data_IF_501890478863
#
_entry.id   IF_501890478863
#
_cell.length_a   1.000
_cell.length_b   1.000
_cell.length_c   1.000
_cell.angle_alpha   90.00
_cell.angle_beta   90.00
_cell.angle_gamma   90.00
#
_symmetry.space_group_name_H-M   'P 1'
#
loop_
_entity.id
_entity.type
_entity.pdbx_description
1 polymer ?
#
# COMPACT_ATOMS: atom_id res chain seq x y z
N UNK A 1 25.10 -7.34 0.20
CA UNK A 1 25.56 -8.43 -0.25
C UNK A 1 24.31 -8.80 -1.74
N UNK A 2 24.76 -7.75 -2.98
CA UNK A 2 23.95 -8.48 -4.41
C UNK A 2 24.72 -9.73 -4.83
N UNK A 3 24.29 -10.47 -5.37
CA UNK A 3 24.06 -12.06 -6.06
C UNK A 3 25.43 -12.57 -5.72
N UNK A 4 25.65 -12.62 -4.10
CA UNK A 4 26.96 -13.38 -3.67
C UNK A 4 28.59 -12.44 -3.48
N UNK A 5 27.96 -11.21 -3.90
CA UNK A 5 29.69 -10.41 -3.97
C UNK A 5 29.73 -9.16 -2.93
N UNK A 6 30.84 -9.29 -2.38
CA UNK A 6 30.99 -8.27 -1.76
C UNK A 6 31.24 -6.71 -2.71
N UNK A 7 30.61 -5.63 -2.37
CA UNK A 7 31.54 -4.12 -3.10
C UNK A 7 31.59 -3.75 -2.11
N UNK A 8 33.14 -3.36 -2.27
CA UNK A 8 33.73 -1.91 -1.40
C UNK A 8 33.74 -0.41 -2.24
N UNK A 9 33.27 0.35 -1.68
CA UNK A 9 33.26 1.84 -2.26
C UNK A 9 34.43 2.89 -1.12
N UNK A 10 35.05 3.18 -1.93
CA UNK A 10 36.48 3.61 -0.64
C UNK A 10 36.68 5.47 -1.39
N UNK A 11 36.21 5.86 -2.75
CA UNK A 11 36.17 6.85 -3.09
C UNK A 11 35.20 7.98 -2.71
N UNK A 12 36.04 9.28 -2.24
CA UNK A 12 34.97 10.37 -1.88
C UNK A 12 33.98 10.74 -2.37
N UNK A 13 34.04 10.98 -3.43
CA UNK A 13 32.77 11.22 -4.46
C UNK A 13 32.01 10.15 -4.49
N UNK A 14 32.47 9.00 -4.01
CA UNK A 14 30.84 8.29 -4.19
C UNK A 14 30.42 8.16 -2.99
N UNK A 15 31.31 8.23 -1.95
CA UNK A 15 30.45 7.41 -0.67
C UNK A 15 30.20 9.32 -0.42
N UNK A 16 30.33 10.65 -0.88
CA UNK A 16 29.47 11.89 -0.45
C UNK A 16 28.30 12.03 -0.62
N UNK A 17 27.80 11.35 -1.41
CA UNK A 17 26.31 11.03 -1.85
C UNK A 17 25.12 9.90 -1.45
N UNK A 18 26.28 8.89 -0.47
CA UNK A 18 25.41 7.95 0.35
C UNK A 18 24.73 8.33 1.21
N UNK A 19 23.65 7.96 1.53
CA UNK A 19 22.51 8.24 2.84
C UNK A 19 22.97 7.46 3.88
N UNK A 20 23.54 8.39 5.51
CA UNK A 20 23.85 7.79 6.53
C UNK A 20 23.15 7.61 7.48
N UNK A 21 22.42 6.63 8.22
CA UNK A 21 21.60 6.84 9.40
C UNK A 21 21.95 8.00 10.79
N UNK A 22 21.17 9.15 10.42
CA UNK A 22 22.02 9.94 11.81
C UNK A 22 20.53 10.08 12.90
N UNK A 23 21.19 10.29 13.95
CA UNK A 23 20.24 10.33 14.86
C UNK A 23 20.30 11.91 15.44
N UNK A 24 19.26 12.33 15.41
CA UNK A 24 18.80 13.63 15.53
C UNK A 24 18.06 14.14 16.57
N UNK A 25 18.85 14.92 17.47
CA UNK A 25 18.26 15.02 19.12
C UNK A 25 18.66 16.33 19.18
N UNK A 26 18.01 16.97 18.45
CA UNK A 26 17.42 18.14 18.35
C UNK A 26 15.79 18.25 18.11
N UNK A 27 15.34 19.01 17.74
CA UNK A 27 13.87 19.32 17.59
C UNK A 27 13.83 17.73 16.31
N UNK A 28 11.72 17.95 16.92
CA UNK A 28 11.46 17.07 16.38
C UNK A 28 10.75 16.88 14.76
N UNK A 29 11.06 15.54 13.92
CA UNK A 29 11.02 15.26 12.82
C UNK A 29 10.06 15.93 12.03
N UNK A 30 9.78 16.97 11.14
CA UNK A 30 8.85 17.46 10.16
C UNK A 30 7.92 16.90 9.50
N UNK A 31 6.60 17.23 10.42
CA UNK A 31 5.43 16.77 10.17
C UNK A 31 4.64 16.04 11.39
N UNK A 32 6.07 15.92 12.62
CA UNK A 32 5.89 16.11 13.61
C UNK A 32 4.46 16.35 14.41
N UNK A 33 3.19 15.88 14.84
CA UNK A 33 2.02 16.33 15.18
C UNK A 33 2.22 16.50 17.12
N UNK A 34 3.31 16.09 17.61
CA UNK A 34 3.06 16.04 18.79
C UNK A 34 2.76 17.70 19.74
N UNK A 35 2.68 17.84 20.70
CA UNK A 35 2.15 19.04 21.34
C UNK A 35 3.37 19.91 21.24
N UNK A 36 5.01 19.43 21.41
CA UNK A 36 6.07 20.59 21.46
C UNK A 36 6.25 21.05 20.11
N UNK A 37 6.24 20.21 19.55
CA UNK A 37 6.20 20.20 17.73
C UNK A 37 5.35 21.17 17.00
N UNK A 38 3.99 21.16 17.86
CA UNK A 38 3.05 21.87 17.03
C UNK A 38 2.88 23.61 17.70
N UNK A 39 3.53 23.49 19.06
CA UNK A 39 3.76 24.57 19.36
C UNK A 39 4.79 25.47 19.07
N UNK A 40 5.61 25.17 17.72
CA UNK A 40 6.93 25.56 16.99
C UNK A 40 6.12 26.24 15.65
N UNK A 41 5.75 27.73 15.74
CA UNK A 41 5.25 28.27 14.32
C UNK A 41 6.04 27.17 12.98
N UNK A 42 4.91 26.61 12.24
CA UNK A 42 6.04 26.18 11.15
C UNK A 42 6.74 26.27 10.10
N UNK A 43 7.75 26.58 9.93
CA UNK A 43 8.98 26.53 8.81
C UNK A 43 8.05 25.77 7.76
N UNK A 44 7.69 25.94 6.60
CA UNK A 44 6.91 25.64 5.79
C UNK A 44 7.87 24.09 5.33
N UNK A 45 7.67 23.23 5.61
CA UNK A 45 8.32 22.20 5.14
C UNK A 45 7.35 21.12 4.15
N UNK A 46 8.44 20.73 3.60
CA UNK A 46 8.20 20.40 2.35
C UNK A 46 7.46 18.93 2.50
N UNK A 47 6.09 19.24 1.57
CA UNK A 47 5.21 18.08 1.66
C UNK A 47 5.40 16.66 0.91
N UNK A 48 5.27 15.87 1.44
CA UNK A 48 5.45 14.70 1.40
C UNK A 48 4.47 14.35 0.01
N UNK A 49 5.37 13.34 -0.91
CA UNK A 49 5.08 12.92 -2.53
C UNK A 49 5.18 10.88 -2.36
N UNK A 50 5.34 10.51 -1.20
CA UNK A 50 5.54 9.47 -1.10
C UNK A 50 4.46 8.92 -0.44
N UNK A 51 4.31 7.20 -0.69
CA UNK A 51 3.21 6.78 0.07
C UNK A 51 3.94 6.04 1.25
N UNK A 52 3.14 6.49 2.55
CA UNK A 52 3.55 5.81 3.64
C UNK A 52 3.38 4.64 3.77
N UNK A 53 3.92 3.47 4.01
CA UNK A 53 4.06 2.46 4.51
C UNK A 53 4.45 1.83 5.79
N UNK A 54 3.49 1.48 6.48
CA UNK A 54 3.42 1.11 7.90
C UNK A 54 3.56 -0.44 8.14
N UNK A 55 4.70 -1.07 8.64
CA UNK A 55 5.04 -2.29 9.31
C UNK A 55 4.09 -3.06 10.20
N UNK A 56 3.39 -3.66 9.81
CA UNK A 56 2.42 -4.35 10.48
C UNK A 56 2.82 -6.42 10.85
N UNK A 57 2.02 -7.01 11.81
CA UNK A 57 2.21 -8.34 11.49
C UNK A 57 0.98 -8.96 12.37
N UNK A 58 0.54 -9.97 11.29
CA UNK A 58 -0.69 -10.90 11.50
C UNK A 58 -0.71 -11.58 12.81
N UNK A 59 -1.83 -11.17 13.12
CA UNK A 59 -2.03 -11.46 14.53
C UNK A 59 -1.98 -10.35 15.81
N UNK A 60 -1.39 -9.43 15.22
CA UNK A 60 -1.28 -8.21 16.10
C UNK A 60 -2.29 -7.35 16.31
N UNK A 61 -2.14 -6.36 17.37
CA UNK A 61 -3.86 -5.76 17.61
C UNK A 61 -3.53 -4.67 16.57
N UNK A 62 -4.79 -4.69 16.32
CA UNK A 62 -5.51 -3.43 15.05
C UNK A 62 -4.86 -2.11 15.09
N UNK A 63 -4.46 -1.30 14.33
CA UNK A 63 -3.86 -0.11 14.65
C UNK A 63 -5.01 1.06 14.76
N UNK A 64 -5.37 1.21 16.20
CA UNK A 64 -6.70 2.00 16.03
C UNK A 64 -5.92 4.02 16.14
N UNK A 65 -4.49 3.64 16.12
CA UNK A 65 -4.08 5.40 16.30
C UNK A 65 -3.58 5.67 15.06
N UNK A 66 -3.77 4.91 13.91
CA UNK A 66 -3.11 5.04 12.45
C UNK A 66 -4.66 4.88 11.62
N UNK A 67 -4.44 6.31 10.47
CA UNK A 67 -5.54 6.23 9.66
C UNK A 67 -4.99 5.31 8.68
N UNK A 68 -5.31 4.12 8.62
CA UNK A 68 -4.99 2.83 7.10
C UNK A 68 -6.00 3.63 6.07
N UNK A 69 -5.42 3.53 4.91
CA UNK A 69 -6.35 3.44 3.96
C UNK A 69 -7.29 2.65 3.53
N UNK A 70 -8.73 2.59 4.01
CA UNK A 70 -9.85 1.51 3.50
C UNK A 70 -10.13 1.76 2.23
N UNK A 71 -10.49 0.90 1.18
CA UNK A 71 -11.06 0.74 -0.15
C UNK A 71 -12.43 1.27 0.12
N UNK A 72 -12.67 2.17 -0.99
CA UNK A 72 -13.38 2.57 -1.56
C UNK A 72 -13.93 3.42 -0.61
N UNK A 73 -13.22 4.60 0.69
CA UNK A 73 -14.05 4.79 1.94
C UNK A 73 -14.95 4.31 2.19
N UNK A 74 -15.56 3.32 2.22
CA UNK A 74 -16.60 2.39 2.71
C UNK A 74 -16.29 0.91 3.21
N UNK A 75 -17.42 0.27 3.86
CA UNK A 75 -17.36 -1.48 3.74
C UNK A 75 -17.54 -1.73 2.26
N UNK A 76 -16.83 -2.81 1.72
CA UNK A 76 -17.04 -3.85 0.70
C UNK A 76 -18.11 -4.91 0.71
N UNK A 77 -19.19 -5.12 -0.25
CA UNK A 77 -19.59 -5.91 -0.18
C UNK A 77 -19.41 -7.65 -0.44
N UNK A 78 -18.90 -8.00 0.82
CA UNK A 78 -18.42 -9.43 0.69
C UNK A 78 -19.28 -10.43 0.52
N UNK A 79 -18.86 -11.88 0.36
CA UNK A 79 -19.54 -12.98 0.47
C UNK A 79 -19.82 -13.67 1.85
N UNK A 80 -19.63 -12.58 2.60
CA UNK A 80 -19.99 -12.99 4.08
C UNK A 80 -20.51 -11.37 4.83
N UNK A 81 -20.91 -10.81 3.97
CA UNK A 81 -21.53 -9.51 4.48
C UNK A 81 -21.02 -8.44 4.27
N UNK A 82 -21.06 -7.10 4.47
CA UNK A 82 -20.13 -5.81 4.63
C UNK A 82 -19.05 -6.03 5.42
N UNK A 83 -17.35 -6.15 5.17
CA UNK A 83 -16.65 -5.82 5.67
C UNK A 83 -15.37 -4.77 5.19
N UNK A 84 -14.92 -4.30 5.87
CA UNK A 84 -13.68 -2.98 5.66
C UNK A 84 -12.23 -3.82 5.28
N UNK A 85 -12.28 -3.70 3.80
CA UNK A 85 -10.57 -4.12 3.43
C UNK A 85 -9.93 -2.86 3.64
N UNK A 86 -8.81 -2.73 3.89
CA UNK A 86 -7.31 -2.12 3.74
C UNK A 86 -6.40 -2.15 3.04
N UNK A 87 -5.77 -1.48 2.49
CA UNK A 87 -4.89 -1.62 1.21
C UNK A 87 -3.60 -2.17 2.16
N UNK A 88 -3.15 -3.39 1.60
CA UNK A 88 -1.68 -4.27 1.93
C UNK A 88 -1.01 -4.41 1.19
N UNK A 89 0.52 -4.42 1.55
CA UNK A 89 1.45 -5.27 0.67
C UNK A 89 2.41 -6.47 1.29
N UNK A 90 2.39 -7.62 0.78
CA UNK A 90 3.34 -8.44 1.11
C UNK A 90 4.27 -8.75 0.11
N UNK A 91 5.49 -9.73 0.70
CA UNK A 91 6.45 -10.46 0.35
C UNK A 91 6.25 -11.70 0.01
N UNK A 92 6.22 -12.58 -1.38
CA UNK A 92 6.67 -13.70 -1.21
C UNK A 92 7.26 -14.42 -2.55
N UNK A 93 9.03 -14.68 -2.05
CA UNK A 93 9.88 -15.17 -2.74
C UNK A 93 10.49 -13.83 -3.59
N UNK A 94 10.22 -12.69 -2.77
CA UNK A 94 11.12 -11.38 -3.41
C UNK A 94 9.66 -10.52 -4.35
N UNK A 95 8.50 -11.42 -4.41
CA UNK A 95 7.60 -10.24 -5.23
C UNK A 95 6.50 -9.96 -4.47
N UNK A 96 6.27 -8.73 -5.04
CA UNK A 96 5.82 -8.12 -4.30
C UNK A 96 3.97 -8.25 -4.07
N UNK A 97 3.25 -8.37 -3.29
CA UNK A 97 1.82 -8.71 -3.17
C UNK A 97 0.94 -7.88 -2.89
N UNK A 98 0.17 -7.35 -3.74
CA UNK A 98 -0.72 -6.48 -3.51
C UNK A 98 -2.12 -7.44 -2.96
N UNK A 99 -2.42 -6.76 -2.15
CA UNK A 99 -3.89 -7.14 -0.97
C UNK A 99 -4.76 -7.01 -0.02
N UNK A 100 -5.78 -7.49 0.85
CA UNK A 100 -6.03 -6.78 1.54
C UNK A 100 -5.74 -7.40 3.24
N UNK A 101 -5.80 -6.42 3.99
CA UNK A 101 -5.61 -6.42 5.65
C UNK A 101 -7.36 -6.51 6.13
N UNK A 102 -7.46 -6.91 7.12
CA UNK A 102 -9.04 -6.23 7.91
C UNK A 102 -9.24 -6.55 9.57
N UNK A 103 -10.17 -6.30 10.37
CA UNK A 103 -10.18 -6.45 11.69
C UNK A 103 -10.37 -7.35 11.66
N UNK A 104 -10.32 -9.02 12.07
CA UNK A 104 -10.64 -9.54 12.93
C UNK A 104 -10.42 -9.52 14.56
N UNK A 105 -11.51 -9.32 15.02
CA UNK A 105 -12.03 -9.34 16.29
C UNK A 105 -10.93 -8.32 17.29
N UNK A 106 -10.51 -7.43 16.79
CA UNK A 106 -9.32 -6.70 17.10
C UNK A 106 -7.93 -7.00 17.02
N UNK A 107 -7.83 -7.97 16.00
CA UNK A 107 -6.31 -8.36 15.46
C UNK A 107 -6.08 -7.92 14.13
N UNK A 108 -5.13 -7.60 13.38
CA UNK A 108 -4.86 -8.25 12.24
C UNK A 108 -4.97 -9.24 11.57
N UNK A 109 -5.66 -9.50 10.20
CA UNK A 109 -5.96 -10.88 9.70
C UNK A 109 -5.51 -10.18 8.13
N UNK A 110 -4.84 -10.90 6.81
CA UNK A 110 -4.69 -10.58 5.74
C UNK A 110 -4.81 -11.75 4.96
N UNK A 111 -5.17 -11.41 3.25
CA UNK A 111 -5.20 -12.61 2.19
C UNK A 111 -4.49 -11.25 0.98
N UNK A 112 -3.45 -12.56 0.54
CA UNK A 112 -2.57 -12.32 -0.79
C UNK A 112 -2.61 -13.16 -1.97
N UNK A 113 -2.81 -13.18 -2.85
CA UNK A 113 -2.62 -13.97 -4.03
C UNK A 113 -1.25 -14.64 -4.81
N UNK A 114 -0.75 -15.56 -4.54
CA UNK A 114 0.37 -15.61 -5.33
C UNK A 114 0.59 -16.98 -5.65
N UNK A 115 1.27 -17.30 -7.44
CA UNK A 115 0.96 -18.51 -7.80
C UNK A 115 -0.21 -19.04 -8.30
N UNK A 116 -1.20 -18.31 -7.97
CA UNK A 116 -2.93 -18.93 -8.33
C UNK A 116 -3.21 -19.35 -6.85
N UNK A 117 -2.83 -19.20 -5.61
CA UNK A 117 -2.84 -19.78 -4.27
C UNK A 117 -3.34 -18.30 -3.54
N UNK A 118 -3.89 -18.59 -2.28
CA UNK A 118 -3.95 -17.27 -1.61
C UNK A 118 -3.31 -17.68 -0.20
N UNK A 119 -3.16 -16.71 0.39
CA UNK A 119 -2.19 -17.02 1.62
C UNK A 119 -2.58 -15.82 2.40
N UNK A 120 -2.89 -16.43 3.60
CA UNK A 120 -3.87 -15.52 4.90
C UNK A 120 -3.54 -16.86 6.30
N UNK A 121 -3.60 -15.76 7.52
CA UNK A 121 -2.96 -16.61 8.51
C UNK A 121 -1.99 -16.24 9.07
N UNK A 122 -1.12 -17.09 9.62
CA UNK A 122 0.22 -16.67 9.84
C UNK A 122 1.19 -17.15 9.39
N UNK A 123 0.93 -17.57 8.00
CA UNK A 123 2.15 -17.64 7.20
C UNK A 123 2.27 -16.42 6.37
N UNK A 124 1.41 -15.61 6.65
CA UNK A 124 1.83 -14.34 5.73
C UNK A 124 2.89 -13.38 6.83
N UNK A 125 3.05 -13.71 8.01
CA UNK A 125 3.97 -13.05 9.06
C UNK A 125 3.80 -11.55 8.92
N UNK A 126 5.13 -11.01 8.29
CA UNK A 126 5.35 -9.26 8.46
C UNK A 126 4.34 -8.67 6.89
N UNK A 127 3.75 -7.96 7.21
CA UNK A 127 3.19 -7.19 6.09
C UNK A 127 3.13 -5.44 5.93
N UNK A 128 2.75 -4.56 5.21
CA UNK A 128 2.70 -3.39 5.36
C UNK A 128 1.37 -2.99 4.65
N UNK A 129 0.74 -1.93 5.19
CA UNK A 129 -0.45 -1.07 5.31
C UNK A 129 -0.21 0.47 4.77
N UNK A 130 -1.07 0.45 3.67
CA UNK A 130 -1.18 2.53 3.62
C UNK A 130 -1.29 3.13 4.86
N UNK A 131 -0.64 3.89 5.41
CA UNK A 131 -1.20 4.73 6.48
C UNK A 131 -1.02 6.23 5.46
N UNK A 132 -2.45 6.48 5.55
CA UNK A 132 -2.45 8.03 5.01
C UNK A 132 -2.11 9.09 6.42
N UNK A 133 -0.90 9.84 5.16
CA UNK A 133 -0.57 11.04 5.96
C UNK A 133 -1.81 11.99 6.49
N UNK A 134 -1.19 12.94 7.67
CA UNK A 134 -2.08 14.37 7.65
C UNK A 134 -2.40 15.28 6.27
N UNK A 135 -2.99 15.80 6.22
CA UNK A 135 -3.52 16.82 4.77
C UNK A 135 -2.17 17.82 5.11
N UNK A 136 -2.05 18.13 6.61
CA UNK A 136 -0.85 19.07 6.64
C UNK A 136 0.91 18.73 6.23
N UNK A 137 1.00 17.37 5.96
CA UNK A 137 2.20 16.45 5.40
C UNK A 137 2.00 15.98 4.63
N UNK A 138 1.00 15.59 3.22
CA UNK A 138 0.66 15.06 2.25
C UNK A 138 0.61 15.99 0.93
N UNK A 139 1.53 15.99 0.55
CA UNK A 139 1.47 16.40 -1.14
C UNK A 139 0.41 16.29 -2.08
N UNK A 140 -0.09 14.90 -1.91
CA UNK A 140 -1.12 14.10 -2.55
C UNK A 140 -2.60 13.67 -1.86
N UNK A 141 -3.86 13.46 -2.73
CA UNK A 141 -4.61 12.60 -1.46
C UNK A 141 -4.93 11.25 -2.70
N UNK A 142 -5.40 10.28 -1.71
CA UNK A 142 -6.04 9.17 -2.44
C UNK A 142 -7.25 9.05 -2.96
N UNK A 143 -7.57 8.65 -4.47
CA UNK A 143 -8.48 8.62 -5.08
C UNK A 143 -8.58 7.21 -5.72
N UNK A 144 -9.86 6.53 -5.89
CA UNK A 144 -9.78 5.48 -6.83
C UNK A 144 -10.25 5.91 -8.17
N UNK A 145 -9.87 5.13 -8.94
CA UNK A 145 -10.09 5.32 -9.96
C UNK A 145 -10.40 4.03 -10.98
N UNK A 146 -11.00 4.37 -12.48
CA UNK A 146 -11.61 3.32 -13.10
C UNK A 146 -9.77 2.80 -14.08
N UNK A 147 -9.52 1.33 -13.79
CA UNK A 147 -8.18 1.17 -14.38
C UNK A 147 -7.90 2.15 -15.93
N UNK A 148 -8.96 1.81 -16.76
CA UNK A 148 -9.02 2.20 -17.94
C UNK A 148 -8.51 4.11 -17.49
N UNK A 149 -8.72 4.70 -16.70
CA UNK A 149 -8.00 6.01 -16.46
C UNK A 149 -6.84 5.85 -15.45
N UNK A 150 -6.69 5.16 -14.87
CA UNK A 150 -5.27 4.73 -14.11
C UNK A 150 -3.94 3.96 -14.37
N UNK A 151 -4.34 3.20 -15.40
CA UNK A 151 -3.66 2.95 -16.55
C UNK A 151 -2.71 3.66 -17.53
N UNK A 152 -3.66 4.91 -17.67
CA UNK A 152 -3.18 6.26 -18.24
C UNK A 152 -2.13 6.84 -17.93
N UNK A 153 -0.95 6.64 -17.89
CA UNK A 153 0.33 7.50 -17.29
C UNK A 153 0.54 8.98 -18.15
N UNK A 154 -0.28 8.82 -18.91
CA UNK A 154 -0.14 10.48 -19.86
C UNK A 154 -1.39 11.66 -18.81
N UNK A 155 -2.22 11.08 -18.36
CA UNK A 155 -2.76 11.95 -17.28
C UNK A 155 -1.99 12.05 -16.20
N UNK A 156 -1.31 13.45 -16.15
CA UNK A 156 -0.30 13.85 -15.18
C UNK A 156 -0.83 14.14 -13.58
N UNK A 157 -2.49 14.21 -13.39
CA UNK A 157 -2.99 14.59 -12.32
C UNK A 157 -3.18 13.11 -11.74
N UNK A 158 -2.64 11.51 -11.96
CA UNK A 158 -2.94 11.02 -11.30
C UNK A 158 -2.02 9.64 -11.68
N UNK A 159 -1.55 8.97 -10.40
CA UNK A 159 -0.66 7.88 -10.80
C UNK A 159 -0.72 6.84 -9.93
N UNK A 160 -1.17 6.22 -10.68
CA UNK A 160 -1.71 4.94 -9.54
C UNK A 160 -0.43 4.58 -8.42
N UNK A 161 -1.11 4.18 -7.33
CA UNK A 161 -0.29 3.45 -6.68
C UNK A 161 0.28 2.13 -6.27
N UNK A 162 1.41 1.63 -6.84
CA UNK A 162 2.17 0.62 -7.02
C UNK A 162 3.22 0.31 -6.67
N UNK A 163 3.67 -1.11 -6.52
CA UNK A 163 5.30 -1.77 -6.16
C UNK A 163 5.14 -2.40 -7.37
N UNK A 164 6.80 -2.34 -8.08
CA UNK A 164 6.65 -2.73 -9.34
C UNK A 164 5.93 -2.40 -10.33
N UNK A 165 4.92 -3.83 -10.93
CA UNK A 165 3.80 -3.46 -12.02
C UNK A 165 2.54 -4.02 -10.79
N UNK A 166 2.43 -3.53 -9.87
CA UNK A 166 1.78 -4.36 -9.32
C UNK A 166 0.85 -3.18 -8.34
N UNK A 167 -0.50 -2.67 -8.62
CA UNK A 167 -1.30 -1.79 -7.81
C UNK A 167 -2.42 -2.81 -7.13
N UNK A 168 -2.99 -2.19 -5.95
CA UNK A 168 -3.86 -2.21 -5.13
C UNK A 168 -5.28 -2.34 -5.78
N UNK A 169 -6.08 -2.95 -6.34
CA UNK A 169 -8.01 -2.70 -7.07
C UNK A 169 -8.73 -3.37 -6.46
N UNK A 170 -9.88 -3.18 -6.96
CA UNK A 170 -11.24 -3.57 -6.37
C UNK A 170 -11.67 -4.22 -7.71
N UNK A 171 -11.67 -5.41 -7.05
CA UNK A 171 -12.39 -6.36 -7.87
C UNK A 171 -14.03 -6.96 -7.45
N UNK A 172 -14.87 -6.80 -8.49
CA UNK A 172 -15.97 -7.05 -8.80
C UNK A 172 -16.70 -8.03 -9.51
N UNK A 173 -16.99 -9.53 -8.68
CA UNK A 173 -17.48 -10.58 -9.41
C UNK A 173 -19.38 -10.83 -8.43
N UNK A 174 -19.84 -11.36 -9.77
CA UNK A 174 -21.46 -10.80 -9.52
C UNK A 174 -21.63 -10.00 -8.79
N UNK A 175 -22.68 -9.69 -7.40
CA UNK A 175 -22.60 -9.10 -6.78
C UNK A 175 -21.91 -8.44 -5.50
N UNK A 176 -20.07 -9.12 -5.52
CA UNK A 176 -19.53 -8.79 -4.04
C UNK A 176 -17.95 -8.16 -4.84
N UNK A 177 -17.55 -7.64 -3.86
CA UNK A 177 -16.17 -6.55 -3.89
C UNK A 177 -15.45 -7.12 -3.01
N UNK A 178 -14.31 -7.22 -3.98
CA UNK A 178 -12.85 -7.85 -2.94
C UNK A 178 -11.44 -6.85 -3.28
N UNK A 179 -10.93 -6.82 -2.43
CA UNK A 179 -10.08 -6.21 -2.50
C UNK A 179 -8.96 -6.87 -2.66
N UNK A 180 -8.11 -7.15 -3.98
CA UNK A 180 -6.97 -7.77 -4.56
C UNK A 180 -6.19 -6.53 -5.41
N UNK A 181 -5.67 -7.03 -6.26
CA UNK A 181 -4.05 -6.49 -7.11
C UNK A 181 -4.70 -6.76 -8.46
N UNK A 182 -3.86 -5.85 -9.19
CA UNK A 182 -3.99 -5.71 -10.75
C UNK A 182 -2.32 -5.75 -10.87
N UNK A 183 -2.02 -6.24 -11.99
CA UNK A 183 -0.79 -6.51 -12.69
C UNK A 183 -0.52 -5.75 -13.65
N UNK A 184 -0.39 -4.01 -13.97
CA UNK A 184 -0.53 -3.01 -14.70
C UNK A 184 -0.35 -3.74 -15.99
N UNK A 185 1.15 -4.67 -15.92
CA UNK A 185 2.16 -4.86 -17.59
C UNK A 185 1.19 -6.30 -18.04
N UNK A 186 0.76 -6.59 -16.83
CA UNK A 186 0.39 -8.49 -17.76
C UNK A 186 -1.57 -8.03 -17.48
N UNK A 187 -2.16 -6.95 -17.75
CA UNK A 187 -3.44 -6.86 -17.54
C UNK A 187 -4.21 -8.12 -17.07
N UNK A 188 -4.01 -7.71 -15.58
CA UNK A 188 -4.68 -9.65 -15.12
C UNK A 188 -4.67 -8.93 -13.53
N UNK A 189 -6.20 -8.70 -13.14
CA UNK A 189 -6.37 -8.95 -11.44
C UNK A 189 -6.83 -9.88 -11.00
N UNK A 190 -6.23 -9.96 -9.76
CA UNK A 190 -6.64 -11.40 -8.89
C UNK A 190 -6.95 -10.62 -7.29
N UNK A 191 -7.70 -11.57 -6.80
CA UNK A 191 -8.07 -11.32 -5.44
C UNK A 191 -8.25 -13.13 -5.21
N UNK A 192 -8.63 -13.19 -3.70
CA UNK A 192 -8.56 -14.25 -2.83
C UNK A 192 -10.21 -14.32 -2.10
N UNK A 193 -10.79 -15.37 -2.04
CA UNK A 193 -11.45 -15.62 -0.41
C UNK A 193 -11.89 -17.16 -0.05
N UNK A 194 -11.80 -17.42 0.93
CA UNK A 194 -12.25 -18.18 1.44
C UNK A 194 -11.16 -19.65 1.10
N UNK A 195 -10.16 -19.80 0.03
CA UNK A 195 -8.95 -20.71 -0.38
C UNK A 195 -9.30 -20.41 -2.13
N UNK A 196 -10.14 -19.72 -1.95
CA UNK A 196 -10.29 -19.51 -3.90
C UNK A 196 -9.82 -18.23 -4.66
N UNK A 197 -8.84 -18.19 -5.64
CA UNK A 197 -8.47 -17.26 -6.07
C UNK A 197 -9.49 -16.97 -7.24
N UNK A 198 -9.62 -15.83 -7.41
CA UNK A 198 -10.16 -14.94 -8.20
C UNK A 198 -9.58 -14.62 -9.16
N UNK A 199 -9.61 -14.34 -10.86
CA UNK A 199 -8.93 -13.91 -11.99
C UNK A 199 -9.72 -13.33 -13.27
N UNK A 200 -9.48 -11.77 -13.14
CA UNK A 200 -10.46 -11.65 -14.39
C UNK A 200 -8.83 -10.94 -15.14
N UNK A 201 -9.04 -10.72 -16.71
CA UNK A 201 -8.03 -9.91 -17.04
C UNK A 201 -8.73 -9.45 -18.61
N UNK A 202 -7.91 -8.70 -19.34
CA UNK A 202 -8.12 -8.05 -20.47
C UNK A 202 -9.15 -6.91 -20.59
N UNK A 203 -10.61 -6.66 -21.14
CA UNK A 203 -11.73 -5.98 -20.94
C UNK A 203 -12.33 -5.90 -19.66
N UNK A 204 -12.17 -7.40 -19.16
CA UNK A 204 -13.14 -7.28 -17.95
C UNK A 204 -12.25 -6.54 -16.56
N UNK A 205 -11.39 -5.77 -16.76
CA UNK A 205 -10.23 -5.08 -15.72
C UNK A 205 -10.99 -3.84 -15.75
N UNK A 206 -11.01 -3.31 -17.10
CA UNK A 206 -10.97 -1.45 -17.67
C UNK A 206 -12.03 -1.17 -16.35
N UNK A 207 -12.81 -1.22 -15.84
CA UNK A 207 -13.58 -1.08 -14.89
C UNK A 207 -13.57 -0.98 -13.47
N UNK A 208 -12.51 -2.12 -13.10
CA UNK A 208 -11.73 -2.10 -11.56
C UNK A 208 -11.75 -0.77 -11.12
N UNK A 209 -11.36 -0.84 -9.67
CA UNK A 209 -11.49 0.62 -9.16
C UNK A 209 -9.72 0.54 -8.65
N UNK A 210 -8.89 1.67 -9.42
CA UNK A 210 -7.63 1.08 -8.74
C UNK A 210 -6.97 2.50 -7.93
N UNK A 211 -6.56 2.30 -6.70
CA UNK A 211 -5.99 3.76 -6.17
C UNK A 211 -5.07 4.26 -6.33
N UNK A 212 -5.23 5.36 -6.55
CA UNK A 212 -4.33 6.27 -7.40
C UNK A 212 -3.75 7.48 -6.31
N UNK A 213 -2.73 7.70 -6.31
CA UNK A 213 -2.58 9.73 -5.50
C UNK A 213 -2.82 10.58 -7.15
N UNK A 214 -3.00 11.89 -6.28
CA UNK A 214 -3.81 13.12 -6.75
C UNK A 214 -2.94 13.60 -6.58
N UNK A 215 -2.25 14.42 -7.05
CA UNK A 215 -1.00 15.73 -6.22
C UNK A 215 0.39 16.48 -7.12
#
# INVERSE_FOLDING_TARGET
MHRGVLVQVSEAPALGSMLVLVRNTGEGPAGCTCSSCTAKDSKKSKKLIVNDWGDFYIGSQWPIDKPIVRALNRPLRTPRGPEDHFVSLWYHHGKPCMGRAWNRAGKIDASFVDAGREFTGDVVGSLQMIVQLPPTAAGFEYCWLPYEQASQYSDKDYTPVHMSHVAPCIIEIDSYEILGSVNLKQERAEAAFDGRVLTLDGPKIQKLMVISSDG
#
